data_IF_177005393743
#
_entry.id   IF_177005393743
#
_cell.length_a   1.000
_cell.length_b   1.000
_cell.length_c   1.000
_cell.angle_alpha   90.00
_cell.angle_beta   90.00
_cell.angle_gamma   90.00
#
_symmetry.space_group_name_H-M   'P 1'
#
loop_
_entity.id
_entity.type
_entity.pdbx_description
1 polymer ?
#
# COMPACT_ATOMS: atom_id res chain seq x y z
N UNK A 1 41.03 -31.89 32.98
CA UNK A 1 41.93 -30.51 32.94
C UNK A 1 41.07 -29.64 33.19
N UNK A 2 41.12 -28.35 33.82
CA UNK A 2 40.29 -27.11 33.85
C UNK A 2 40.56 -25.83 32.99
N UNK A 3 41.71 -26.29 32.18
CA UNK A 3 41.73 -25.78 30.55
C UNK A 3 40.83 -25.94 29.59
N UNK A 4 40.29 -27.32 29.75
CA UNK A 4 39.16 -27.61 28.43
C UNK A 4 37.90 -26.78 28.79
N UNK A 5 37.13 -26.57 30.08
CA UNK A 5 36.27 -26.32 30.15
C UNK A 5 36.04 -24.20 30.03
N UNK A 6 37.62 -23.74 29.79
CA UNK A 6 37.62 -22.39 29.33
C UNK A 6 37.56 -22.04 28.16
N UNK A 7 38.25 -22.61 27.17
CA UNK A 7 38.19 -23.43 25.88
C UNK A 7 36.51 -23.09 25.32
N UNK A 8 36.34 -24.03 25.45
CA UNK A 8 34.47 -24.10 25.57
C UNK A 8 33.63 -23.47 25.90
N UNK A 9 34.10 -22.46 26.97
CA UNK A 9 33.28 -21.30 26.95
C UNK A 9 33.76 -20.41 26.15
N UNK A 10 35.28 -19.74 25.91
CA UNK A 10 35.53 -18.90 24.85
C UNK A 10 34.55 -19.42 23.11
N UNK A 11 34.95 -20.24 22.86
CA UNK A 11 34.30 -20.96 21.51
C UNK A 11 32.70 -20.42 21.72
N UNK A 12 31.69 -20.81 22.79
CA UNK A 12 30.53 -20.73 23.27
C UNK A 12 30.22 -18.88 23.13
N UNK A 13 30.70 -18.49 23.25
CA UNK A 13 30.52 -16.65 23.44
C UNK A 13 30.84 -16.35 21.69
N UNK A 14 32.21 -17.07 21.27
CA UNK A 14 32.10 -16.25 19.63
C UNK A 14 31.34 -17.08 18.99
N UNK A 15 30.53 -17.86 19.41
CA UNK A 15 29.90 -18.38 18.41
C UNK A 15 28.00 -17.42 18.84
N UNK A 16 27.93 -17.02 19.77
CA UNK A 16 26.71 -16.28 20.72
C UNK A 16 26.93 -15.16 19.83
N UNK A 17 28.34 -14.51 19.87
CA UNK A 17 28.39 -13.61 18.68
C UNK A 17 28.27 -13.35 17.38
N UNK A 18 28.34 -14.23 16.81
CA UNK A 18 27.96 -14.65 15.79
C UNK A 18 26.92 -14.72 14.83
N UNK A 19 25.53 -15.84 15.86
CA UNK A 19 24.48 -15.82 15.91
C UNK A 19 23.80 -14.25 16.21
N UNK A 20 24.48 -13.68 16.80
CA UNK A 20 23.54 -11.87 17.59
C UNK A 20 24.23 -10.76 15.77
N UNK A 21 25.24 -11.16 15.37
CA UNK A 21 25.66 -10.77 14.58
C UNK A 21 24.54 -10.69 13.56
N UNK A 22 24.54 -11.91 12.84
CA UNK A 22 23.15 -12.21 12.00
C UNK A 22 21.65 -11.77 11.92
N UNK A 23 21.77 -11.99 13.84
CA UNK A 23 20.02 -11.39 13.69
C UNK A 23 20.48 -10.09 13.61
N UNK A 24 21.34 -9.43 14.23
CA UNK A 24 21.48 -7.95 13.92
C UNK A 24 21.16 -7.42 12.41
N UNK A 25 21.48 -8.13 11.49
CA UNK A 25 21.99 -7.82 10.15
C UNK A 25 20.07 -8.30 9.54
N UNK A 26 19.35 -9.48 10.11
CA UNK A 26 18.16 -9.29 9.68
C UNK A 26 17.08 -8.49 10.04
N UNK A 27 17.17 -7.86 11.44
CA UNK A 27 16.67 -7.03 12.08
C UNK A 27 16.48 -5.39 11.47
N UNK A 28 18.57 -5.19 11.00
CA UNK A 28 18.38 -4.03 10.34
C UNK A 28 17.53 -4.07 8.86
N UNK A 29 17.96 -5.23 8.22
CA UNK A 29 16.91 -5.60 6.96
C UNK A 29 15.39 -5.23 7.00
N UNK A 30 14.74 -6.03 7.91
CA UNK A 30 13.27 -5.70 8.38
C UNK A 30 12.90 -4.45 8.55
N UNK A 31 13.93 -3.40 9.10
CA UNK A 31 13.53 -2.06 9.68
C UNK A 31 13.62 -1.44 8.85
N UNK A 32 14.30 -1.37 7.47
CA UNK A 32 14.70 -0.86 6.06
C UNK A 32 12.94 -1.18 5.29
N UNK A 33 12.68 -2.31 5.25
CA UNK A 33 11.59 -2.75 4.79
C UNK A 33 10.37 -2.38 5.30
N UNK A 34 10.27 -1.86 6.68
CA UNK A 34 9.14 -1.38 7.16
C UNK A 34 9.21 -0.17 6.78
N UNK A 35 10.49 0.77 7.11
CA UNK A 35 10.55 2.04 6.48
C UNK A 35 9.75 2.33 5.39
N UNK A 36 10.15 1.41 3.98
CA UNK A 36 10.07 1.50 2.98
C UNK A 36 8.00 0.90 2.62
N UNK A 37 7.92 0.21 3.46
CA UNK A 37 6.17 0.26 3.62
C UNK A 37 5.46 1.25 3.72
N UNK A 38 5.95 1.67 5.03
CA UNK A 38 5.40 2.94 5.64
C UNK A 38 5.64 3.98 4.47
N UNK A 39 6.61 4.47 3.73
CA UNK A 39 6.45 5.57 2.80
C UNK A 39 5.57 5.51 1.58
N UNK A 40 5.31 3.62 0.81
CA UNK A 40 4.53 3.53 -0.22
C UNK A 40 3.12 3.56 0.52
N UNK A 41 3.03 3.21 1.73
CA UNK A 41 1.22 3.49 2.15
C UNK A 41 0.93 4.87 2.91
N UNK A 42 1.97 5.57 2.96
CA UNK A 42 1.48 7.18 2.99
C UNK A 42 1.49 8.08 1.56
N UNK A 43 1.95 7.38 0.64
CA UNK A 43 2.13 7.82 -0.88
C UNK A 43 0.61 7.33 -1.51
N UNK A 44 -0.10 6.36 -0.54
CA UNK A 44 -1.32 5.96 -1.80
C UNK A 44 -2.79 6.59 -0.75
N UNK A 45 -2.33 7.49 0.35
CA UNK A 45 -3.43 7.97 1.30
C UNK A 45 -3.21 9.59 0.88
N UNK A 46 -2.38 10.01 -0.34
CA UNK A 46 -2.61 11.52 -0.87
C UNK A 46 -3.04 11.54 -2.04
N UNK A 47 -2.92 10.28 -2.75
CA UNK A 47 -3.50 10.30 -4.19
C UNK A 47 -5.31 10.88 -3.48
N UNK A 48 -5.62 12.43 -3.54
CA UNK A 48 -7.62 12.78 -3.42
C UNK A 48 -7.64 11.60 -4.54
N UNK A 49 -8.93 10.66 -4.57
CA UNK A 49 -9.30 9.90 -5.22
C UNK A 49 -10.42 10.82 -6.17
N UNK A 50 -10.45 11.22 -7.14
CA UNK A 50 -10.90 12.14 -7.72
C UNK A 50 -12.35 10.90 -8.58
N UNK A 51 -13.59 11.28 -7.76
CA UNK A 51 -14.78 11.01 -7.94
C UNK A 51 -15.05 12.02 -9.33
N UNK A 52 -15.60 10.58 -9.94
CA UNK A 52 -16.53 11.24 -11.24
C UNK A 52 -17.34 10.60 -11.62
N UNK A 53 -18.79 11.97 -11.84
CA UNK A 53 -20.00 11.55 -11.23
C UNK A 53 -20.54 11.99 -12.71
N UNK A 54 -20.70 10.77 -13.53
CA UNK A 54 -21.82 11.30 -15.12
C UNK A 54 -22.93 11.29 -14.73
N UNK A 55 -23.29 12.29 -15.54
CA UNK A 55 -25.13 12.76 -15.67
C UNK A 55 -25.32 12.76 -16.68
N UNK A 56 -26.56 12.04 -16.97
CA UNK A 56 -26.99 11.27 -18.54
C UNK A 56 -28.69 12.11 -18.51
N UNK A 57 -28.82 13.19 -19.24
CA UNK A 57 -30.18 13.22 -19.67
C UNK A 57 -30.59 13.17 -20.65
N UNK A 58 -31.87 12.61 -20.57
CA UNK A 58 -32.54 12.01 -22.06
C UNK A 58 -34.05 13.23 -22.25
N UNK A 59 -34.27 13.48 -23.30
CA UNK A 59 -35.40 14.50 -22.99
C UNK A 59 -36.18 13.95 -24.30
N UNK A 60 -37.47 13.24 -24.33
CA UNK A 60 -38.41 12.49 -25.38
C UNK A 60 -39.34 13.31 -25.16
N UNK A 61 -39.71 13.57 -26.73
CA UNK A 61 -41.15 14.31 -27.05
C UNK A 61 -41.83 13.43 -27.60
N UNK A 62 -43.20 13.08 -26.34
CA UNK A 62 -44.19 11.95 -26.55
C UNK A 62 -45.33 11.87 -27.09
N UNK A 63 -45.98 12.14 -28.35
CA UNK A 63 -47.30 12.72 -29.13
C UNK A 63 -48.20 10.86 -29.32
N UNK A 64 -49.32 10.93 -28.69
CA UNK A 64 -50.55 9.78 -28.62
C UNK A 64 -49.57 8.47 -28.12
N UNK A 65 -48.69 8.68 -27.29
CA UNK A 65 -47.76 7.34 -26.68
C UNK A 65 -46.59 7.06 -27.96
N UNK A 66 -46.60 7.41 -28.94
CA UNK A 66 -45.30 7.73 -29.72
C UNK A 66 -44.49 8.60 -29.58
N UNK A 67 -42.92 8.23 -29.54
CA UNK A 67 -41.74 9.09 -29.53
C UNK A 67 -41.38 10.24 -30.77
N UNK A 68 -41.78 11.47 -30.65
CA UNK A 68 -41.36 11.99 -32.19
C UNK A 68 -39.73 12.43 -32.14
N UNK A 69 -39.26 12.63 -30.81
CA UNK A 69 -37.95 13.17 -30.73
C UNK A 69 -37.14 12.73 -29.67
N UNK A 70 -36.40 12.45 -29.77
CA UNK A 70 -35.02 12.04 -28.65
C UNK A 70 -33.74 12.35 -28.60
N UNK A 71 -33.09 13.04 -27.31
CA UNK A 71 -32.02 13.91 -27.31
C UNK A 71 -31.48 13.52 -26.01
N UNK A 72 -30.03 13.22 -25.91
CA UNK A 72 -29.17 12.86 -24.84
C UNK A 72 -28.17 13.88 -24.60
N UNK A 73 -28.10 14.53 -23.50
CA UNK A 73 -26.65 14.79 -23.11
C UNK A 73 -26.15 14.21 -21.76
N UNK A 74 -24.83 14.93 -21.48
CA UNK A 74 -23.90 14.42 -20.65
C UNK A 74 -23.11 14.90 -19.88
N UNK A 75 -23.64 15.59 -18.27
CA UNK A 75 -22.38 16.35 -17.62
C UNK A 75 -22.03 15.42 -16.98
N UNK A 76 -20.31 15.96 -16.75
CA UNK A 76 -19.39 15.46 -16.01
C UNK A 76 -18.71 15.85 -15.04
N UNK A 77 -18.94 15.47 -13.99
CA UNK A 77 -18.50 16.30 -12.92
C UNK A 77 -17.45 15.46 -11.66
N UNK A 78 -16.43 16.25 -11.91
CA UNK A 78 -15.11 15.81 -11.36
C UNK A 78 -15.02 16.13 -9.55
N UNK A 79 -15.03 15.57 -8.75
CA UNK A 79 -14.57 16.03 -7.21
C UNK A 79 -13.83 14.88 -6.37
N UNK A 80 -12.78 15.62 -5.70
CA UNK A 80 -11.64 15.40 -4.75
C UNK A 80 -12.41 14.72 -3.38
N UNK A 81 -12.33 13.30 -3.37
CA UNK A 81 -12.80 13.34 -2.19
C UNK A 81 -12.81 13.49 -1.03
#
# INVERSE_FOLDING_TARGET
QPGHQLSQFHANIGNNKREYETLLDVKTRLELEIAEYRRLLDGDERKSQKIVTKTITVVETVVDGRIMESSESVDVNERDN
#
